data_IF_375499138142
#
_entry.id   IF_375499138142
#
_cell.length_a   1.000
_cell.length_b   1.000
_cell.length_c   1.000
_cell.angle_alpha   90.00
_cell.angle_beta   90.00
_cell.angle_gamma   90.00
#
_symmetry.space_group_name_H-M   'P 1'
#
loop_
_entity.id
_entity.type
_entity.pdbx_description
1 polymer ?
#
# COMPACT_ATOMS: atom_id res chain seq x y z
N UNK A 1 -7.35 -11.60 -1.12
CA UNK A 1 -6.39 -11.07 -0.44
C UNK A 1 -5.69 -10.36 -1.34
N UNK A 2 -4.92 -10.82 -2.42
CA UNK A 2 -4.51 -10.03 -3.18
C UNK A 2 -4.67 -9.66 -4.38
N UNK A 3 -6.10 -9.54 -4.35
CA UNK A 3 -6.60 -8.64 -5.07
C UNK A 3 -7.56 -7.05 -4.25
N UNK A 4 -7.27 -7.17 -3.01
CA UNK A 4 -7.53 -6.26 -2.05
C UNK A 4 -6.18 -5.50 -1.69
N UNK A 5 -5.11 -5.91 -1.52
CA UNK A 5 -3.72 -5.63 -1.25
C UNK A 5 -2.76 -5.01 -2.75
N UNK A 6 -3.45 -5.33 -3.60
CA UNK A 6 -2.88 -4.82 -5.22
C UNK A 6 -3.85 -3.26 -5.31
N UNK A 7 -5.53 -3.44 -4.43
CA UNK A 7 -6.18 -2.01 -4.93
C UNK A 7 -5.46 -1.00 -3.87
N UNK A 8 -4.41 -1.77 -2.49
CA UNK A 8 -3.93 -0.85 -1.47
C UNK A 8 -3.00 0.12 -2.53
N UNK A 9 -2.05 -0.92 -3.24
CA UNK A 9 -0.85 -0.60 -4.01
C UNK A 9 -1.58 0.76 -5.16
N UNK A 10 -2.61 0.37 -5.49
CA UNK A 10 -3.24 1.17 -6.98
C UNK A 10 -3.54 2.49 -6.49
N UNK A 11 -4.36 2.39 -4.88
CA UNK A 11 -5.03 3.50 -4.76
C UNK A 11 -3.62 4.55 -3.77
N UNK A 12 -2.54 4.31 -3.23
CA UNK A 12 -1.93 4.40 -2.32
C UNK A 12 -0.29 4.42 -2.74
N UNK A 13 0.04 3.64 -3.57
CA UNK A 13 1.26 3.50 -3.99
C UNK A 13 1.96 4.48 -5.45
N UNK A 14 0.86 5.84 -5.45
CA UNK A 14 1.12 6.46 -6.77
C UNK A 14 2.56 7.55 -6.30
N UNK A 15 3.57 7.74 -7.24
CA UNK A 15 4.80 8.18 -6.74
C UNK A 15 4.93 9.55 -6.38
N UNK A 16 3.81 10.33 -6.62
CA UNK A 16 3.73 11.31 -5.91
C UNK A 16 2.40 12.19 -5.75
N UNK A 17 2.37 12.63 -4.46
CA UNK A 17 0.99 12.94 -3.68
C UNK A 17 0.21 13.99 -4.87
N UNK A 18 -1.42 12.99 -5.13
CA UNK A 18 -2.03 14.36 -5.99
C UNK A 18 -3.48 14.60 -4.76
N UNK A 19 -3.89 15.51 -5.43
CA UNK A 19 -4.94 16.28 -4.63
C UNK A 19 -6.37 15.75 -4.77
N UNK A 20 -6.93 16.46 -4.38
CA UNK A 20 -8.71 15.65 -5.04
C UNK A 20 -8.93 16.17 -6.39
N UNK A 21 -8.21 16.71 -7.15
CA UNK A 21 -8.53 17.30 -8.61
C UNK A 21 -7.34 16.33 -9.36
N UNK A 22 -6.40 15.20 -9.07
CA UNK A 22 -5.52 14.56 -9.35
C UNK A 22 -4.56 15.12 -9.86
N UNK A 23 -4.22 16.44 -9.30
CA UNK A 23 -3.51 17.13 -9.72
C UNK A 23 -1.91 16.87 -8.75
N UNK A 24 -0.46 16.85 -9.06
CA UNK A 24 0.22 17.21 -8.22
C UNK A 24 0.81 18.07 -7.44
N UNK A 25 0.64 17.86 -6.22
CA UNK A 25 0.79 18.78 -5.04
C UNK A 25 2.75 19.35 -4.74
N UNK A 26 2.52 20.66 -4.79
CA UNK A 26 3.70 21.68 -4.74
C UNK A 26 4.61 21.53 -3.80
N UNK A 27 5.21 21.64 -2.77
CA UNK A 27 6.38 20.77 -3.49
C UNK A 27 6.19 19.33 -3.11
N UNK A 28 6.94 18.19 -4.12
CA UNK A 28 6.38 17.08 -4.22
C UNK A 28 7.24 16.67 -3.11
N UNK A 29 6.01 15.56 -2.61
CA UNK A 29 6.59 14.67 -1.34
C UNK A 29 6.54 13.27 -2.07
N UNK A 30 6.87 12.17 -1.66
CA UNK A 30 6.81 10.95 -1.35
C UNK A 30 5.70 10.68 -0.87
N UNK A 31 5.57 9.12 -1.07
CA UNK A 31 4.30 8.91 -0.75
C UNK A 31 4.46 7.66 0.71
N UNK A 32 3.59 7.53 1.29
CA UNK A 32 3.33 6.54 2.11
C UNK A 32 2.68 5.56 2.39
N UNK A 33 2.61 4.34 2.15
CA UNK A 33 1.25 3.65 2.42
C UNK A 33 1.71 2.92 3.75
N UNK A 34 0.38 3.01 4.52
CA UNK A 34 0.16 2.86 6.15
C UNK A 34 0.13 1.36 6.04
N UNK A 35 0.92 0.82 7.29
CA UNK A 35 1.22 -0.44 7.17
C UNK A 35 -0.19 -0.85 8.19
N UNK A 36 -1.06 -0.21 8.81
CA UNK A 36 -2.58 -0.09 9.14
C UNK A 36 -3.69 -0.75 7.95
N UNK A 37 -3.24 0.21 6.67
CA UNK A 37 -4.05 -0.08 5.38
C UNK A 37 -4.08 -1.04 5.20
N UNK A 38 -2.70 -2.41 5.18
CA UNK A 38 -2.14 -3.32 4.07
C UNK A 38 -2.57 -4.68 5.00
N UNK A 39 -2.79 -4.26 6.45
CA UNK A 39 -3.17 -5.05 7.61
C UNK A 39 -5.22 -4.95 7.68
N UNK A 40 -5.65 -4.01 7.17
CA UNK A 40 -6.62 -3.88 7.06
C UNK A 40 -7.70 -4.62 5.66
N UNK A 41 -7.00 -4.41 4.67
CA UNK A 41 -7.01 -4.91 3.37
C UNK A 41 -6.93 -6.87 3.47
N UNK A 42 -6.47 -7.15 4.31
CA UNK A 42 -5.72 -8.47 4.45
C UNK A 42 -7.25 -8.72 5.50
N UNK A 43 -7.35 -8.25 6.45
CA UNK A 43 -8.93 -8.89 7.66
C UNK A 43 -10.09 -8.80 6.46
N UNK A 44 -10.01 -7.64 5.89
CA UNK A 44 -11.31 -6.96 5.10
C UNK A 44 -11.66 -8.49 3.75
N UNK A 45 -10.73 -9.24 3.70
CA UNK A 45 -10.79 -10.53 2.79
C UNK A 45 -11.62 -11.61 3.34
N UNK A 46 -12.75 -12.33 2.10
CA UNK A 46 -13.50 -13.15 2.28
C UNK A 46 -12.37 -13.76 2.95
N UNK A 47 -13.03 -14.75 3.82
CA UNK A 47 -12.69 -15.74 4.52
C UNK A 47 -11.41 -16.19 5.46
N UNK A 48 -10.90 -15.04 5.22
CA UNK A 48 -9.90 -14.46 6.58
C UNK A 48 -10.44 -14.32 7.74
N UNK A 49 -9.59 -15.03 8.69
CA UNK A 49 -9.93 -14.78 10.32
C UNK A 49 -9.21 -14.17 11.16
N UNK A 50 -7.78 -14.75 10.79
CA UNK A 50 -6.46 -14.36 11.43
C UNK A 50 -5.18 -14.17 10.01
N UNK A 51 -4.10 -13.42 10.77
CA UNK A 51 -3.14 -12.92 9.53
C UNK A 51 -2.09 -12.39 10.20
N UNK A 52 -0.89 -12.75 10.52
CA UNK A 52 0.29 -12.02 10.48
C UNK A 52 0.83 -11.65 9.34
N UNK A 53 1.36 -10.28 8.71
CA UNK A 53 2.59 -9.70 8.35
C UNK A 53 4.06 -9.75 8.37
N UNK A 54 4.83 -10.72 8.03
CA UNK A 54 5.82 -10.69 8.45
C UNK A 54 6.77 -9.45 7.41
N UNK A 55 6.15 -9.48 6.24
CA UNK A 55 7.14 -8.50 5.40
C UNK A 55 5.95 -7.48 4.55
N UNK A 56 5.94 -6.12 4.54
CA UNK A 56 6.95 -5.23 5.66
C UNK A 56 6.48 -5.25 6.86
N UNK A 57 7.19 -4.59 8.15
CA UNK A 57 7.27 -4.85 9.35
C UNK A 57 6.77 -3.25 9.60
N UNK A 58 6.44 -2.62 9.19
CA UNK A 58 5.94 -1.06 8.98
C UNK A 58 5.59 -0.72 7.56
N UNK A 59 5.64 1.17 7.88
CA UNK A 59 5.17 1.71 6.54
C UNK A 59 5.59 1.58 5.46
N UNK A 60 4.68 1.33 4.41
CA UNK A 60 5.72 1.31 3.58
C UNK A 60 5.85 2.97 2.65
N UNK A 61 7.43 3.39 2.57
CA UNK A 61 8.07 4.74 2.78
C UNK A 61 8.36 4.90 0.77
N UNK A 62 7.91 5.59 0.21
CA UNK A 62 8.30 5.29 -1.36
C UNK A 62 8.68 6.82 -1.61
N UNK A 63 10.36 7.15 -1.60
CA UNK A 63 10.41 8.40 -2.68
C UNK A 63 10.17 9.25 -3.30
N UNK A 64 10.19 10.25 -3.50
CA UNK A 64 10.22 11.10 -5.17
C UNK A 64 9.79 10.23 -6.50
N UNK A 65 9.48 9.71 -7.15
CA UNK A 65 9.78 8.93 -7.86
C UNK A 65 9.74 7.08 -8.02
N UNK A 66 9.70 7.13 -6.57
CA UNK A 66 9.71 5.64 -6.15
C UNK A 66 8.20 4.81 -6.56
N UNK A 67 8.25 3.70 -7.31
CA UNK A 67 6.80 3.29 -7.57
C UNK A 67 6.70 1.83 -6.74
N UNK A 68 6.17 1.72 -5.91
CA UNK A 68 5.96 0.67 -4.73
C UNK A 68 5.08 -0.83 -6.12
N UNK A 69 5.74 -1.70 -5.98
CA UNK A 69 5.36 -3.14 -6.77
C UNK A 69 4.89 -4.20 -5.88
N UNK A 70 3.62 -4.74 -6.24
CA UNK A 70 3.25 -6.30 -5.18
C UNK A 70 4.28 -7.05 -5.93
N UNK A 71 4.91 -7.61 -4.26
CA UNK A 71 6.29 -8.84 -5.06
C UNK A 71 5.18 -9.99 -4.70
N UNK A 72 5.61 -11.11 -4.62
CA UNK A 72 5.41 -12.65 -3.94
C UNK A 72 4.48 -12.38 -2.69
N UNK A 73 3.52 -13.34 -2.67
CA UNK A 73 2.90 -13.58 -0.90
C UNK A 73 3.54 -14.64 -1.27
N UNK A 74 4.05 -14.83 0.54
CA UNK A 74 4.25 -16.20 1.14
C UNK A 74 3.74 -16.77 1.84
N UNK A 75 3.14 -18.17 2.08
CA UNK A 75 2.48 -18.45 3.39
C UNK A 75 3.27 -19.14 4.44
N UNK A 76 3.12 -19.29 5.08
CA UNK A 76 4.77 -19.89 6.13
C UNK A 76 3.53 -20.82 7.08
#
# INVERSE_FOLDING_TARGET
MTAALANVLSLEGSPVQRDSAALTVLPVTGVTIPFTHLSAAISGSADEWDHQITVPTGDVVCAIGELATMGTITWL
#
